data_IF_107256592436
#
_entry.id   IF_107256592436
#
_cell.length_a   1.000
_cell.length_b   1.000
_cell.length_c   1.000
_cell.angle_alpha   90.00
_cell.angle_beta   90.00
_cell.angle_gamma   90.00
#
_symmetry.space_group_name_H-M   'P 1'
#
loop_
_entity.id
_entity.type
_entity.pdbx_description
1 polymer ?
#
# COMPACT_ATOMS: atom_id res chain seq x y z
N UNK A 1 68.51 33.14 67.63
CA UNK A 1 68.61 34.64 66.65
C UNK A 1 67.44 35.11 65.85
N UNK A 2 66.77 35.92 65.87
CA UNK A 2 65.75 36.65 65.23
C UNK A 2 65.31 35.92 63.85
N UNK A 3 64.06 36.11 63.33
CA UNK A 3 62.44 37.08 63.73
C UNK A 3 61.88 36.86 62.49
N UNK A 4 60.80 37.29 62.98
CA UNK A 4 59.18 37.64 61.85
C UNK A 4 59.16 37.77 60.26
N UNK A 5 58.13 37.25 60.10
CA UNK A 5 56.89 37.86 59.57
C UNK A 5 55.43 37.19 59.36
N UNK A 6 54.49 37.05 60.12
CA UNK A 6 53.43 38.04 59.86
C UNK A 6 52.90 37.38 58.56
N UNK A 7 51.92 36.76 58.96
CA UNK A 7 50.04 36.56 58.91
C UNK A 7 49.24 37.66 60.02
N UNK A 8 48.81 38.79 59.76
CA UNK A 8 48.15 39.61 60.47
C UNK A 8 46.76 38.55 60.74
N UNK A 9 45.58 38.46 61.87
CA UNK A 9 44.62 38.47 62.20
C UNK A 9 43.84 39.31 62.87
N UNK A 10 43.36 40.12 62.39
CA UNK A 10 43.21 41.37 62.89
C UNK A 10 41.72 41.68 63.49
N UNK A 11 41.18 40.79 63.80
CA UNK A 11 39.61 40.86 64.36
C UNK A 11 39.37 39.27 64.90
N UNK A 12 38.50 39.49 66.52
CA UNK A 12 37.83 37.97 67.29
C UNK A 12 36.94 37.63 66.37
N UNK A 13 36.66 37.58 65.39
CA UNK A 13 35.60 37.48 64.36
C UNK A 13 35.47 36.32 63.54
N UNK A 14 36.36 35.66 63.39
CA UNK A 14 36.50 34.26 61.90
C UNK A 14 36.98 33.14 62.28
N UNK A 15 37.09 32.89 63.73
CA UNK A 15 37.56 31.93 64.12
C UNK A 15 35.64 30.94 63.88
N UNK A 16 35.21 30.49 62.91
CA UNK A 16 34.29 29.84 62.85
C UNK A 16 35.00 27.79 62.13
N UNK A 17 35.15 27.06 63.28
CA UNK A 17 35.51 25.99 62.95
C UNK A 17 34.30 24.80 61.77
N UNK A 18 35.27 24.78 60.61
CA UNK A 18 34.35 23.72 60.13
C UNK A 18 34.29 22.61 60.75
N UNK A 19 33.22 22.35 61.12
CA UNK A 19 33.01 20.80 61.47
C UNK A 19 32.35 19.49 61.07
N UNK A 20 33.73 18.33 60.54
CA UNK A 20 33.27 17.38 59.72
C UNK A 20 32.25 16.57 59.88
N UNK A 21 31.51 16.66 60.83
CA UNK A 21 29.97 15.87 60.87
C UNK A 21 29.35 16.19 60.53
N UNK A 22 28.83 17.45 59.69
CA UNK A 22 27.58 18.05 59.17
C UNK A 22 27.96 17.51 57.26
N UNK A 23 28.88 17.76 56.87
CA UNK A 23 28.77 17.52 55.28
C UNK A 23 28.81 15.75 55.29
N UNK A 24 29.25 14.86 56.24
CA UNK A 24 29.18 12.91 56.43
C UNK A 24 27.58 13.04 56.58
N UNK A 25 26.49 14.05 57.18
CA UNK A 25 24.97 13.72 57.60
C UNK A 25 24.17 14.02 56.24
N UNK A 26 24.90 15.36 55.54
CA UNK A 26 24.36 16.09 54.27
C UNK A 26 24.77 15.22 53.73
N UNK A 27 25.64 14.16 52.97
CA UNK A 27 25.87 13.51 52.15
C UNK A 27 24.76 12.05 52.01
N UNK A 28 24.74 11.29 53.51
CA UNK A 28 23.74 10.47 54.02
C UNK A 28 22.51 11.12 53.66
N UNK A 29 22.10 12.00 54.20
CA UNK A 29 20.81 12.22 53.91
C UNK A 29 20.23 12.63 51.82
N UNK A 30 21.50 13.09 51.37
CA UNK A 30 21.28 12.98 49.80
C UNK A 30 21.26 12.08 49.26
N UNK A 31 22.14 10.91 49.31
CA UNK A 31 22.10 9.91 49.51
C UNK A 31 20.61 8.51 49.29
N UNK A 32 20.34 8.76 50.75
CA UNK A 32 18.89 8.42 51.14
C UNK A 32 17.45 8.97 49.97
N UNK A 33 17.94 10.14 49.87
CA UNK A 33 16.53 10.70 49.41
C UNK A 33 16.64 10.71 47.83
N UNK A 34 17.96 10.22 47.04
CA UNK A 34 18.28 9.65 45.65
C UNK A 34 18.09 8.22 45.44
N UNK A 35 17.84 7.71 46.25
CA UNK A 35 18.13 6.26 46.22
C UNK A 35 16.61 5.76 46.56
N UNK A 36 15.96 6.53 47.46
CA UNK A 36 14.19 6.71 47.99
C UNK A 36 13.60 6.94 46.29
N UNK A 37 13.90 8.26 45.87
CA UNK A 37 13.08 8.47 44.58
C UNK A 37 13.60 7.71 43.58
N UNK A 38 14.81 7.08 42.93
CA UNK A 38 14.95 6.35 42.42
C UNK A 38 13.93 4.89 42.41
N UNK A 39 13.93 4.65 43.78
CA UNK A 39 12.93 3.14 44.21
C UNK A 39 11.31 3.37 43.76
N UNK A 40 11.27 4.47 44.22
CA UNK A 40 9.76 4.86 43.99
C UNK A 40 9.34 4.92 42.27
N UNK A 41 10.32 5.82 41.12
CA UNK A 41 10.51 5.85 39.90
C UNK A 41 9.95 4.60 39.32
N UNK A 42 11.02 3.13 40.27
CA UNK A 42 11.08 2.11 39.61
C UNK A 42 9.81 1.08 39.82
N UNK A 43 9.50 1.35 41.22
CA UNK A 43 8.31 0.82 41.87
C UNK A 43 6.83 1.48 40.38
N UNK A 44 7.05 2.56 40.50
CA UNK A 44 5.90 3.00 40.04
C UNK A 44 5.76 3.03 38.25
N UNK A 45 6.94 2.97 37.46
CA UNK A 45 7.10 2.09 35.87
C UNK A 45 6.55 0.90 36.32
N UNK A 46 6.87 -0.28 37.22
CA UNK A 46 6.46 -1.26 37.46
C UNK A 46 4.78 -1.76 37.38
N UNK A 47 4.49 -1.18 38.64
CA UNK A 47 3.18 -0.88 38.24
C UNK A 47 2.53 -0.06 37.43
N UNK A 48 2.88 0.86 36.55
CA UNK A 48 2.18 1.51 35.54
C UNK A 48 2.29 0.24 34.93
N UNK A 49 3.26 -0.30 34.37
CA UNK A 49 3.60 -1.50 33.00
C UNK A 49 2.80 -2.18 32.84
N UNK A 50 2.56 -2.83 34.57
CA UNK A 50 1.66 -3.97 35.07
C UNK A 50 0.01 -3.42 34.78
N UNK A 51 -0.38 -2.24 34.96
CA UNK A 51 -1.16 -1.81 34.54
C UNK A 51 -1.28 -1.68 33.30
N UNK A 52 -0.56 -1.53 32.57
CA UNK A 52 -1.06 -1.00 31.20
C UNK A 52 -1.52 -2.43 30.46
N UNK A 53 -1.01 -3.19 30.88
CA UNK A 53 -0.81 -4.59 30.16
C UNK A 53 -1.81 -5.08 30.62
N UNK A 54 -2.75 -4.84 31.79
CA UNK A 54 -3.93 -5.49 32.14
C UNK A 54 -5.00 -4.48 31.61
N UNK A 55 -4.85 -3.09 31.29
CA UNK A 55 -5.68 -2.42 30.44
C UNK A 55 -5.98 -2.00 29.35
N UNK A 56 -4.94 -2.38 28.57
CA UNK A 56 -5.01 -2.62 27.38
C UNK A 56 -5.43 -4.16 26.62
N UNK A 57 -6.88 -4.32 25.89
CA UNK A 57 -6.70 -5.59 25.47
C UNK A 57 -6.39 -5.39 24.02
N UNK A 58 -5.25 -5.83 23.73
CA UNK A 58 -4.15 -6.33 22.86
C UNK A 58 -4.98 -7.76 22.76
N UNK A 59 -6.20 -8.01 22.20
CA UNK A 59 -6.64 -9.20 21.29
C UNK A 59 -5.61 -9.97 20.52
N UNK A 60 -4.13 -10.85 20.72
CA UNK A 60 -3.41 -11.07 20.87
C UNK A 60 -3.09 -11.41 19.32
N UNK A 61 -1.64 -11.31 19.00
CA UNK A 61 -1.07 -11.11 17.80
C UNK A 61 -0.99 -12.23 17.76
N UNK A 62 -0.93 -13.72 18.68
CA UNK A 62 -1.24 -14.93 18.32
C UNK A 62 -2.72 -15.53 17.73
N UNK A 63 -3.68 -14.48 18.54
CA UNK A 63 -5.01 -14.99 18.15
C UNK A 63 -5.35 -14.48 16.33
N UNK A 64 -4.69 -13.39 16.47
CA UNK A 64 -4.84 -12.50 15.19
C UNK A 64 -3.87 -13.74 13.84
N UNK A 65 -2.73 -14.05 14.18
CA UNK A 65 -1.90 -14.49 13.54
C UNK A 65 -2.92 -16.19 13.05
N UNK A 66 -3.67 -16.91 14.43
CA UNK A 66 -3.97 -17.92 14.40
C UNK A 66 -5.62 -17.86 12.71
N UNK A 67 -5.76 -16.83 12.79
CA UNK A 67 -6.95 -16.26 12.25
C UNK A 67 -6.62 -17.04 10.70
N UNK A 68 -4.90 -16.98 10.41
CA UNK A 68 -4.27 -16.34 9.02
C UNK A 68 -5.03 -18.01 8.52
N UNK A 69 -5.35 -18.63 7.10
CA UNK A 69 -5.58 -19.69 6.84
C UNK A 69 -4.29 -20.24 6.58
N UNK A 70 -2.89 -20.15 6.35
CA UNK A 70 -1.92 -20.92 6.72
C UNK A 70 -1.28 -21.38 8.09
N UNK A 71 -1.99 -20.39 8.84
CA UNK A 71 -2.03 -21.71 10.58
C UNK A 71 -3.24 -21.92 11.12
N UNK A 72 -4.44 -22.32 9.87
CA UNK A 72 -4.76 -23.18 10.16
C UNK A 72 -4.81 -24.90 9.33
N UNK A 73 -5.45 -25.76 9.53
CA UNK A 73 -5.82 -26.96 8.96
C UNK A 73 -6.10 -26.67 7.77
N UNK A 74 -5.56 -27.11 6.65
CA UNK A 74 -6.07 -26.93 5.53
C UNK A 74 -7.59 -27.50 4.89
N UNK A 75 -8.61 -26.01 4.30
CA UNK A 75 -9.77 -26.96 3.89
C UNK A 75 -9.33 -27.59 2.74
N UNK A 76 -10.49 -27.99 2.12
CA UNK A 76 -10.91 -28.64 1.24
C UNK A 76 -10.32 -27.87 0.02
N UNK A 77 -9.95 -28.42 -1.34
CA UNK A 77 -9.21 -28.19 -2.53
C UNK A 77 -9.79 -27.60 -3.44
N UNK A 78 -10.12 -26.34 -3.93
CA UNK A 78 -10.52 -25.58 -4.56
C UNK A 78 -10.56 -26.28 -6.01
N UNK A 79 -11.86 -25.67 -6.47
CA UNK A 79 -11.99 -25.90 -7.91
C UNK A 79 -11.35 -25.25 -8.96
N UNK A 80 -10.49 -26.06 -9.23
CA UNK A 80 -9.66 -25.53 -10.64
C UNK A 80 -10.47 -24.90 -11.40
N UNK A 81 -11.03 -25.16 -12.17
CA UNK A 81 -11.47 -23.74 -13.14
C UNK A 81 -12.33 -22.58 -12.57
N UNK A 82 -12.97 -22.55 -11.34
CA UNK A 82 -13.27 -21.34 -10.60
C UNK A 82 -12.12 -20.52 -10.40
N UNK A 83 -11.17 -21.39 -9.62
CA UNK A 83 -9.29 -20.28 -9.33
C UNK A 83 -9.00 -20.01 -10.42
N UNK A 84 -8.74 -20.64 -11.45
CA UNK A 84 -8.28 -20.11 -13.04
C UNK A 84 -9.26 -18.75 -13.38
N UNK A 85 -10.48 -19.10 -13.17
CA UNK A 85 -11.16 -18.13 -14.09
C UNK A 85 -11.01 -16.53 -12.94
N UNK A 86 -11.04 -17.10 -11.72
CA UNK A 86 -10.61 -15.86 -10.50
C UNK A 86 -9.40 -15.42 -10.60
N UNK A 87 -8.50 -16.09 -11.21
CA UNK A 87 -7.10 -15.64 -11.52
C UNK A 87 -6.89 -14.95 -12.53
N UNK A 88 -7.76 -15.01 -13.60
CA UNK A 88 -7.87 -14.11 -14.69
C UNK A 88 -8.29 -12.32 -14.48
N UNK A 89 -9.82 -12.59 -13.88
CA UNK A 89 -10.57 -11.71 -13.22
C UNK A 89 -9.76 -11.07 -12.30
N UNK A 90 -8.78 -11.16 -11.22
CA UNK A 90 -8.30 -10.67 -10.23
C UNK A 90 -7.08 -10.11 -11.10
N UNK A 91 -6.50 -10.61 -12.09
CA UNK A 91 -5.31 -9.72 -12.72
C UNK A 91 -5.96 -8.74 -13.72
N UNK A 92 -7.03 -8.84 -13.99
CA UNK A 92 -7.96 -7.42 -15.05
C UNK A 92 -7.80 -6.64 -14.29
N UNK A 93 -7.94 -6.09 -12.73
CA UNK A 93 -8.67 -4.98 -12.39
C UNK A 93 -8.43 -4.86 -10.76
N UNK A 94 -7.47 -6.10 -10.24
CA UNK A 94 -7.13 -6.17 -8.64
C UNK A 94 -5.52 -6.59 -8.88
N UNK A 95 -4.80 -6.40 -10.11
CA UNK A 95 -3.11 -7.20 -10.13
C UNK A 95 -2.69 -6.11 -9.75
N UNK A 96 -3.20 -4.65 -10.60
CA UNK A 96 -2.82 -3.56 -10.42
C UNK A 96 -2.06 -3.00 -9.03
N UNK A 97 -3.22 -3.33 -8.17
CA UNK A 97 -3.25 -2.69 -6.82
C UNK A 97 -2.72 -3.53 -5.60
N UNK A 98 -2.95 -4.29 -5.88
CA UNK A 98 -2.87 -5.54 -4.79
C UNK A 98 -1.62 -6.42 -5.26
N UNK A 99 -0.90 -6.13 -6.32
CA UNK A 99 0.40 -7.39 -7.04
C UNK A 99 0.00 -8.66 -7.35
N UNK A 100 0.97 -9.10 -8.39
CA UNK A 100 0.54 -10.13 -8.56
C UNK A 100 0.72 -11.71 -7.52
N UNK A 101 1.29 -11.56 -6.53
CA UNK A 101 0.86 -12.33 -5.82
C UNK A 101 -0.39 -12.19 -4.41
N UNK A 102 -0.84 -10.57 -4.68
CA UNK A 102 -1.79 -10.22 -3.27
C UNK A 102 -1.13 -9.54 -2.48
N UNK A 103 -0.22 -9.34 -2.48
CA UNK A 103 0.85 -8.78 -1.20
C UNK A 103 0.94 -7.28 -0.89
N UNK A 104 0.12 -6.93 -2.39
CA UNK A 104 0.11 -5.22 -1.91
C UNK A 104 0.73 -4.22 -2.71
N UNK A 105 0.54 -3.53 -3.31
CA UNK A 105 1.85 -2.41 -3.35
C UNK A 105 1.61 -1.08 -2.65
N UNK A 106 2.87 -1.08 -2.10
CA UNK A 106 3.02 0.77 -1.08
C UNK A 106 1.92 1.75 -1.62
N UNK A 107 1.24 1.94 -0.66
CA UNK A 107 0.70 3.17 -0.99
C UNK A 107 -0.26 3.16 -2.11
N UNK A 108 -0.64 1.97 -2.44
CA UNK A 108 -1.84 1.77 -3.47
C UNK A 108 -2.59 0.42 -2.82
N UNK A 109 -2.41 -0.75 -3.16
CA UNK A 109 -3.55 -2.10 -2.24
C UNK A 109 -2.64 -2.99 -1.47
N UNK A 110 -3.70 -3.20 -0.44
CA UNK A 110 -2.88 -3.39 0.94
C UNK A 110 -2.52 -5.47 0.54
N UNK A 111 -1.52 -6.08 1.54
CA UNK A 111 -1.57 -7.33 1.51
C UNK A 111 -3.07 -7.78 1.55
N UNK A 112 -3.46 -8.52 0.61
CA UNK A 112 -4.63 -9.95 0.83
C UNK A 112 -4.33 -11.30 1.61
N UNK A 113 -2.99 -11.37 1.40
CA UNK A 113 -2.73 -12.61 1.92
C UNK A 113 -2.47 -12.61 3.40
N UNK A 114 -1.87 -12.07 4.00
CA UNK A 114 -1.45 -11.91 5.38
C UNK A 114 -2.89 -11.05 6.24
N UNK A 115 -3.81 -10.76 5.58
CA UNK A 115 -5.13 -9.69 5.56
C UNK A 115 -6.48 -10.82 6.74
N UNK A 116 -6.03 -10.16 7.99
CA UNK A 116 -7.07 -10.98 9.02
C UNK A 116 -8.50 -10.20 8.52
N UNK A 117 -8.53 -9.22 7.81
CA UNK A 117 -9.88 -8.58 7.26
C UNK A 117 -10.01 -9.70 6.07
N UNK A 118 -9.56 -9.79 5.33
CA UNK A 118 -9.73 -10.93 4.54
C UNK A 118 -10.09 -12.65 4.70
N UNK A 119 -9.35 -12.81 5.53
CA UNK A 119 -8.96 -14.30 6.32
C UNK A 119 -10.79 -14.31 7.06
N UNK A 120 -11.22 -13.05 7.94
CA UNK A 120 -12.32 -13.38 8.75
C UNK A 120 -13.61 -13.25 8.11
N UNK A 121 -13.76 -12.39 6.54
CA UNK A 121 -15.17 -12.42 6.12
C UNK A 121 -15.25 -13.62 5.51
N UNK A 122 -16.69 -13.87 6.04
CA UNK A 122 -17.21 -15.34 4.50
C UNK A 122 -17.72 -14.79 3.01
N UNK A 123 -17.46 -15.61 2.47
CA UNK A 123 -17.30 -15.63 1.09
C UNK A 123 -18.43 -14.67 0.20
N UNK A 124 -19.37 -14.65 1.13
CA UNK A 124 -20.56 -14.06 0.49
C UNK A 124 -20.51 -12.29 0.94
N UNK A 125 -19.66 -11.97 2.44
CA UNK A 125 -19.22 -10.97 2.74
C UNK A 125 -18.11 -10.43 1.81
N UNK A 126 -17.35 -11.13 1.42
CA UNK A 126 -16.48 -10.66 0.44
C UNK A 126 -16.62 -10.52 -0.64
N UNK A 127 -17.46 -11.24 -1.44
CA UNK A 127 -18.22 -10.56 -2.48
C UNK A 127 -19.07 -9.19 -2.41
N UNK A 128 -19.94 -8.92 -0.99
CA UNK A 128 -20.83 -7.71 -1.05
C UNK A 128 -19.48 -6.66 -1.12
N UNK A 129 -18.53 -6.73 -0.42
CA UNK A 129 -17.35 -5.82 -0.03
C UNK A 129 -16.35 -5.35 -1.40
N UNK A 130 -16.53 -6.56 -2.13
CA UNK A 130 -15.83 -6.40 -3.66
C UNK A 130 -17.00 -5.64 -4.34
N UNK A 131 -18.47 -6.12 -4.48
CA UNK A 131 -19.66 -5.17 -5.31
C UNK A 131 -19.47 -3.42 -4.82
N UNK A 132 -19.23 -3.18 -3.31
CA UNK A 132 -19.72 -2.07 -3.09
C UNK A 132 -18.14 -1.16 -2.92
N UNK A 133 -17.01 -1.99 -2.55
CA UNK A 133 -15.49 -1.06 -2.67
C UNK A 133 -15.65 -0.13 -1.42
N UNK A 134 -14.75 0.50 -1.14
CA UNK A 134 -14.71 1.46 0.46
C UNK A 134 -13.80 2.55 -0.28
N UNK A 135 -14.89 3.55 0.07
CA UNK A 135 -14.45 5.07 -0.68
C UNK A 135 -12.94 5.31 0.29
N UNK A 136 -12.35 6.56 0.05
CA UNK A 136 -11.16 7.06 0.33
C UNK A 136 -11.11 7.83 1.65
N UNK A 137 -12.85 8.56 2.15
CA UNK A 137 -12.60 8.99 3.21
C UNK A 137 -13.74 8.29 4.32
N UNK A 138 -13.89 6.68 3.96
CA UNK A 138 -13.84 6.05 5.12
C UNK A 138 -13.25 5.87 6.04
N UNK A 139 -13.72 5.88 7.18
CA UNK A 139 -12.48 5.82 8.75
C UNK A 139 -12.00 4.64 8.49
N UNK A 140 -12.32 3.47 7.78
CA UNK A 140 -11.26 2.43 7.84
C UNK A 140 -11.00 2.46 6.89
N UNK A 141 -10.46 3.07 5.76
CA UNK A 141 -9.61 3.23 5.01
C UNK A 141 -8.55 4.10 5.71
N UNK A 142 -7.08 3.10 5.20
CA UNK A 142 -5.90 3.28 6.28
C UNK A 142 -5.07 4.23 4.96
N UNK A 143 -5.35 3.86 3.57
CA UNK A 143 -4.26 4.27 2.64
C UNK A 143 -5.05 5.26 2.40
N UNK A 144 -6.11 5.80 2.71
CA UNK A 144 -6.67 7.17 1.79
C UNK A 144 -6.74 6.54 0.12
N UNK A 145 -6.29 5.89 -0.03
CA UNK A 145 -6.68 5.66 -1.46
C UNK A 145 -8.13 4.80 -1.91
N UNK A 146 -9.03 5.03 -2.80
CA UNK A 146 -10.41 4.05 -2.68
C UNK A 146 -9.82 2.80 -3.21
N UNK A 147 -10.53 2.24 -2.61
CA UNK A 147 -11.13 0.66 -3.32
C UNK A 147 -12.26 0.57 -4.08
N UNK A 148 -12.17 0.99 -5.32
CA UNK A 148 -13.20 1.18 -6.21
C UNK A 148 -14.34 -0.19 -6.27
N UNK A 149 -15.98 0.02 -6.24
CA UNK A 149 -16.78 -0.95 -6.22
C UNK A 149 -15.86 -1.64 -7.77
N UNK A 150 -16.16 -2.92 -7.37
CA UNK A 150 -15.92 -4.32 -8.71
C UNK A 150 -14.19 -3.89 -8.93
N UNK A 151 -13.82 -3.71 -8.25
CA UNK A 151 -12.31 -3.27 -8.18
C UNK A 151 -12.23 -2.31 -10.17
N UNK A 152 -13.25 -1.49 -9.77
CA UNK A 152 -13.39 -0.38 -10.90
C UNK A 152 -13.83 -0.73 -12.46
N UNK A 153 -13.78 -2.12 -12.55
CA UNK A 153 -14.32 -2.88 -13.39
C UNK A 153 -15.93 -3.41 -13.42
N UNK A 154 -16.82 -2.19 -13.84
CA UNK A 154 -18.33 -2.54 -14.04
C UNK A 154 -19.21 -3.17 -15.01
N UNK A 155 -18.05 -4.06 -15.62
CA UNK A 155 -18.61 -5.50 -16.30
C UNK A 155 -18.58 -6.48 -15.80
N UNK A 156 -18.01 -6.53 -14.38
CA UNK A 156 -18.01 -7.43 -13.50
C UNK A 156 -19.50 -8.07 -13.29
N UNK A 157 -19.79 -9.42 -13.12
CA UNK A 157 -21.00 -9.80 -12.26
C UNK A 157 -20.45 -10.50 -11.38
N UNK A 158 -21.70 -10.72 -10.14
CA UNK A 158 -21.33 -11.41 -9.28
C UNK A 158 -20.78 -12.53 -9.21
N UNK A 159 -20.71 -13.34 -10.11
CA UNK A 159 -20.19 -14.37 -10.27
C UNK A 159 -18.78 -14.28 -10.93
N UNK A 160 -18.19 -13.31 -11.15
CA UNK A 160 -17.24 -12.92 -11.42
C UNK A 160 -16.09 -12.94 -9.82
N UNK A 161 -16.72 -11.49 -9.39
CA UNK A 161 -16.75 -11.43 -8.00
C UNK A 161 -16.64 -13.00 -6.91
N UNK A 162 -17.43 -13.69 -6.95
CA UNK A 162 -17.30 -15.23 -6.54
C UNK A 162 -15.92 -15.68 -6.87
N UNK A 163 -15.76 -16.00 -8.32
CA UNK A 163 -14.38 -16.74 -8.58
C UNK A 163 -13.00 -15.47 -8.30
N UNK A 164 -13.09 -14.46 -8.14
CA UNK A 164 -11.60 -13.24 -7.51
C UNK A 164 -11.72 -13.96 -5.82
N UNK A 165 -12.95 -14.01 -5.24
CA UNK A 165 -12.91 -14.92 -3.65
C UNK A 165 -12.33 -16.23 -3.62
N UNK A 166 -12.75 -17.00 -4.64
CA UNK A 166 -11.95 -18.45 -4.42
C UNK A 166 -10.55 -17.80 -4.90
N UNK A 167 -10.14 -17.20 -5.74
CA UNK A 167 -8.63 -16.62 -5.81
C UNK A 167 -8.00 -16.31 -5.13
N UNK A 168 -8.52 -15.42 -4.47
CA UNK A 168 -8.20 -14.75 -3.02
C UNK A 168 -7.90 -15.89 -2.12
N UNK A 169 -9.21 -16.85 -1.62
CA UNK A 169 -8.65 -18.08 -0.81
C UNK A 169 -7.30 -18.72 -0.77
N UNK A 170 -7.31 -18.79 -2.18
CA UNK A 170 -5.89 -20.08 -2.58
C UNK A 170 -4.87 -19.51 -2.60
N UNK A 171 -4.98 -17.88 -2.52
CA UNK A 171 -3.78 -16.85 -2.41
C UNK A 171 -3.26 -16.69 -0.82
N UNK A 172 -4.63 -16.94 -0.28
CA UNK A 172 -4.19 -17.32 1.61
C UNK A 172 -3.70 -18.57 2.07
N UNK A 173 -3.69 -19.54 1.18
CA UNK A 173 -3.68 -20.71 1.69
C UNK A 173 -3.53 -21.87 0.27
N UNK A 174 -2.36 -21.75 -0.25
CA UNK A 174 -1.80 -22.26 -1.68
C UNK A 174 -1.89 -23.27 -1.40
N UNK A 175 -1.88 -24.54 -0.32
CA UNK A 175 -2.10 -25.57 -0.21
C UNK A 175 -3.67 -26.32 -0.42
N UNK A 176 -4.75 -25.34 -0.50
CA UNK A 176 -5.93 -25.56 -1.61
C UNK A 176 -6.22 -25.63 -3.13
N UNK A 177 -4.83 -25.10 -3.39
CA UNK A 177 -4.71 -25.04 -5.30
C UNK A 177 -4.40 -26.20 -5.48
N UNK A 178 -5.44 -26.56 -6.58
CA UNK A 178 -5.14 -27.98 -7.41
C UNK A 178 -3.47 -28.11 -7.65
N UNK A 179 -2.65 -29.43 -7.91
CA UNK A 179 -1.59 -29.77 -8.15
C UNK A 179 -1.70 -29.32 -10.19
N UNK A 180 -0.77 -28.31 -10.87
CA UNK A 180 -0.46 -27.77 -11.63
C UNK A 180 -1.00 -26.47 -12.03
N UNK A 181 -1.88 -25.90 -11.54
CA UNK A 181 -2.63 -24.86 -11.61
C UNK A 181 -1.69 -23.60 -10.98
N UNK A 182 -1.41 -22.62 -11.80
CA UNK A 182 -0.43 -21.56 -11.43
C UNK A 182 -1.88 -20.69 -10.54
N UNK A 183 -0.54 -20.79 -9.70
CA UNK A 183 -1.05 -19.80 -8.63
C UNK A 183 -1.02 -18.27 -9.11
N UNK A 184 -0.28 -17.51 -9.41
CA UNK A 184 0.10 -16.42 -9.30
C UNK A 184 -0.52 -15.63 -10.41
N UNK A 185 -1.48 -14.64 -10.59
CA UNK A 185 -2.16 -13.85 -12.21
C UNK A 185 -0.63 -13.08 -12.54
N UNK A 186 -0.60 -12.83 -13.64
CA UNK A 186 0.32 -12.41 -14.57
C UNK A 186 0.16 -11.45 -15.72
N UNK A 187 1.41 -10.04 -15.50
CA UNK A 187 1.11 -9.04 -16.37
C UNK A 187 0.54 -9.52 -17.77
N UNK A 188 0.93 -10.11 -18.25
CA UNK A 188 0.06 -11.21 -20.05
C UNK A 188 -1.26 -11.22 -19.38
N UNK A 189 -1.68 -11.80 -18.53
CA UNK A 189 -3.40 -11.99 -18.39
C UNK A 189 -4.09 -10.42 -18.70
N UNK A 190 -3.26 -9.45 -18.15
CA UNK A 190 -4.18 -8.41 -18.05
C UNK A 190 -4.06 -7.67 -19.39
N UNK A 191 -3.16 -7.70 -20.27
CA UNK A 191 -2.52 -7.46 -21.54
C UNK A 191 -3.76 -8.03 -22.04
N UNK A 192 -4.26 -9.30 -22.27
CA UNK A 192 -5.48 -9.96 -22.61
C UNK A 192 -6.86 -9.60 -22.70
N UNK A 193 -7.28 -8.63 -21.61
CA UNK A 193 -8.29 -8.26 -21.72
C UNK A 193 -8.41 -6.88 -22.06
N UNK A 194 -7.81 -5.97 -22.43
CA UNK A 194 -8.07 -4.33 -24.04
C UNK A 194 -8.41 -5.45 -24.69
N UNK A 195 -9.68 -4.93 -25.21
CA UNK A 195 -10.31 -5.46 -26.38
C UNK A 195 -9.32 -5.48 -27.72
N UNK A 196 -9.81 -6.95 -28.09
CA UNK A 196 -8.95 -7.39 -29.41
C UNK A 196 -8.96 -6.88 -31.03
N UNK A 197 -10.65 -6.43 -30.62
CA UNK A 197 -10.99 -6.35 -32.19
C UNK A 197 -10.20 -4.88 -32.27
N UNK A 198 -9.43 -4.87 -32.12
CA UNK A 198 -8.64 -2.92 -32.72
C UNK A 198 -6.70 -3.95 -33.46
N UNK A 199 -6.85 -2.88 -34.60
CA UNK A 199 -5.73 -3.19 -35.31
C UNK A 199 -6.41 -3.93 -36.58
N UNK A 200 -7.38 -4.29 -36.81
CA UNK A 200 -7.52 -4.99 -38.39
C UNK A 200 -6.95 -3.70 -39.19
N UNK A 201 -6.23 -3.95 -40.53
CA UNK A 201 -5.98 -3.33 -41.30
C UNK A 201 -3.90 -2.90 -40.76
N UNK A 202 -3.78 -3.44 -40.13
CA UNK A 202 -2.78 -2.54 -39.43
C UNK A 202 -0.99 -3.71 -40.35
N UNK A 203 -0.53 -3.08 -40.91
CA UNK A 203 0.81 -3.55 -40.71
C UNK A 203 1.29 -5.16 -39.59
N UNK A 204 2.23 -5.89 -39.89
CA UNK A 204 2.65 -6.86 -39.07
C UNK A 204 3.54 -6.21 -37.87
N UNK A 205 4.79 -5.30 -38.72
CA UNK A 205 5.16 -4.29 -37.58
C UNK A 205 4.16 -3.55 -36.47
N UNK A 206 3.36 -2.32 -36.70
CA UNK A 206 2.40 -2.34 -35.87
C UNK A 206 1.62 -2.89 -35.10
N UNK A 207 1.03 -4.35 -35.46
CA UNK A 207 0.52 -5.29 -34.60
C UNK A 207 1.90 -5.78 -33.84
N UNK A 208 2.74 -5.75 -33.86
CA UNK A 208 4.22 -6.32 -32.79
C UNK A 208 4.17 -4.58 -32.02
N UNK A 209 4.35 -3.69 -32.25
CA UNK A 209 4.63 -2.63 -31.75
C UNK A 209 3.20 -2.41 -30.55
N UNK A 210 2.10 -2.71 -31.09
CA UNK A 210 0.68 -2.69 -30.59
C UNK A 210 0.63 -3.27 -29.32
N UNK A 211 0.74 -4.79 -29.17
CA UNK A 211 1.50 -5.48 -28.28
C UNK A 211 2.47 -5.03 -27.69
N UNK A 212 2.86 -4.35 -27.86
CA UNK A 212 4.54 -4.04 -26.87
C UNK A 212 4.11 -2.69 -26.29
N UNK A 213 3.10 -1.70 -26.72
CA UNK A 213 2.28 -0.91 -26.00
C UNK A 213 1.27 -0.82 -25.26
N UNK A 214 0.68 -2.36 -25.51
CA UNK A 214 -0.41 -2.85 -24.53
C UNK A 214 0.16 -3.21 -23.30
N UNK A 215 1.39 -3.80 -23.56
CA UNK A 215 1.84 -4.78 -22.09
C UNK A 215 2.90 -3.84 -21.35
N UNK A 216 3.07 -2.50 -22.33
CA UNK A 216 3.90 -1.79 -21.47
C UNK A 216 2.35 -0.87 -20.60
N UNK A 217 1.47 -0.47 -20.95
CA UNK A 217 0.68 -0.01 -20.28
C UNK A 217 -0.12 -0.79 -19.06
N UNK A 218 -0.30 -2.35 -19.58
CA UNK A 218 -1.00 -2.84 -18.62
C UNK A 218 0.24 -2.93 -17.53
N UNK A 219 1.54 -3.04 -17.22
CA UNK A 219 2.38 -2.82 -16.54
C UNK A 219 1.99 -1.55 -15.49
N UNK A 220 1.86 -0.25 -16.22
CA UNK A 220 2.22 1.03 -15.33
C UNK A 220 0.84 2.00 -15.54
N UNK A 221 0.09 1.47 -16.49
CA UNK A 221 -0.90 2.83 -16.41
C UNK A 221 -2.27 2.38 -16.17
N UNK A 222 -2.71 1.08 -15.73
CA UNK A 222 -4.21 0.54 -15.78
C UNK A 222 -4.40 0.21 -14.19
N UNK A 223 -3.15 0.56 -12.82
CA UNK A 223 -4.00 0.70 -11.73
C UNK A 223 -4.82 1.99 -11.68
N UNK A 224 -4.74 2.21 -12.17
CA UNK A 224 -5.49 3.94 -12.22
C UNK A 224 -6.54 4.38 -13.80
N UNK A 225 -5.62 3.92 -14.22
CA UNK A 225 -6.52 4.02 -15.71
C UNK A 225 -7.90 2.69 -16.40
N UNK A 226 -7.63 1.91 -15.51
CA UNK A 226 -8.42 0.44 -15.68
C UNK A 226 -7.47 -0.35 -17.39
N UNK A 227 -7.91 -1.61 -16.89
CA UNK A 227 -7.09 -2.26 -18.39
C UNK A 227 -7.54 -1.88 -19.62
N UNK A 228 -8.94 -1.81 -19.79
CA UNK A 228 -9.63 -0.88 -21.07
C UNK A 228 -9.12 0.50 -20.99
N UNK A 229 -8.31 1.40 -20.68
CA UNK A 229 -8.24 2.63 -20.34
C UNK A 229 -9.17 3.46 -20.19
N UNK A 230 -10.70 3.14 -19.89
CA UNK A 230 -11.56 3.92 -20.01
C UNK A 230 -11.86 4.86 -18.44
N UNK A 231 -10.87 4.54 -17.76
CA UNK A 231 -10.27 5.26 -16.51
C UNK A 231 -11.45 4.38 -15.19
N UNK A 232 -11.09 4.85 -13.87
CA UNK A 232 -11.42 4.44 -12.57
C UNK A 232 -11.97 5.40 -11.69
N UNK A 233 -13.24 5.27 -11.41
CA UNK A 233 -13.99 6.57 -10.37
C UNK A 233 -13.27 6.93 -9.26
N UNK A 234 -12.92 8.51 -9.42
CA UNK A 234 -11.99 8.66 -7.96
C UNK A 234 -10.54 8.39 -8.62
N UNK A 235 -10.07 7.59 -9.55
CA UNK A 235 -8.76 7.59 -9.28
C UNK A 235 -8.19 8.14 -10.78
N UNK A 236 -7.82 7.48 -11.91
CA UNK A 236 -7.53 7.71 -13.43
C UNK A 236 -8.49 8.36 -14.02
N UNK A 237 -8.19 8.92 -15.09
CA UNK A 237 -9.57 9.41 -15.93
C UNK A 237 -9.58 8.62 -17.29
N UNK A 238 -10.88 8.43 -17.83
CA UNK A 238 -10.84 7.65 -19.14
C UNK A 238 -9.91 8.46 -19.93
N UNK A 239 -8.78 7.85 -20.87
CA UNK A 239 -8.07 8.21 -21.85
C UNK A 239 -8.85 7.37 -23.37
N UNK A 240 -9.88 6.77 -23.52
CA UNK A 240 -10.15 6.92 -25.23
C UNK A 240 -11.15 7.45 -25.21
N UNK A 241 -11.85 7.75 -24.05
CA UNK A 241 -12.57 9.16 -24.64
C UNK A 241 -12.58 10.18 -24.41
N UNK A 242 -11.21 10.66 -24.00
CA UNK A 242 -10.40 11.81 -23.70
C UNK A 242 -10.41 13.06 -24.53
N UNK A 243 -10.87 14.02 -24.44
CA UNK A 243 -10.58 15.26 -25.39
C UNK A 243 -9.54 15.89 -25.21
N UNK A 244 -8.97 15.76 -24.15
CA UNK A 244 -7.64 16.27 -24.09
C UNK A 244 -6.51 15.52 -24.15
N UNK A 245 -6.23 13.70 -24.47
CA UNK A 245 -5.56 13.76 -25.49
C UNK A 245 -6.16 13.80 -26.83
N UNK A 246 -6.44 13.56 -27.37
CA UNK A 246 -7.62 13.57 -28.64
C UNK A 246 -7.02 15.18 -29.50
N UNK A 247 -6.45 16.24 -28.62
CA UNK A 247 -5.83 17.51 -29.08
C UNK A 247 -4.23 18.11 -28.42
N UNK A 248 -3.66 16.81 -27.85
CA UNK A 248 -1.88 17.20 -28.02
C UNK A 248 -1.85 15.97 -29.50
N UNK A 249 -0.99 16.55 -29.58
CA UNK A 249 0.26 15.74 -30.31
C UNK A 249 0.57 14.74 -29.78
N UNK A 250 1.35 13.46 -30.56
CA UNK A 250 1.97 12.38 -29.95
C UNK A 250 3.23 12.75 -28.80
N UNK A 251 4.00 13.87 -29.34
CA UNK A 251 5.07 14.40 -28.65
C UNK A 251 4.78 15.31 -27.14
N UNK A 252 2.99 15.82 -27.07
CA UNK A 252 3.06 16.60 -26.42
C UNK A 252 2.39 15.33 -25.07
N UNK A 253 1.47 14.74 -25.86
CA UNK A 253 1.17 13.46 -25.66
C UNK A 253 2.31 13.02 -24.31
N UNK A 254 3.30 12.46 -24.90
CA UNK A 254 4.81 11.70 -24.25
C UNK A 254 4.95 12.67 -22.94
N UNK A 255 5.33 13.64 -23.17
CA UNK A 255 5.97 14.79 -23.07
C UNK A 255 4.77 15.32 -21.47
N UNK A 256 3.33 14.97 -21.78
CA UNK A 256 3.01 15.06 -20.72
C UNK A 256 2.85 13.65 -19.39
N UNK A 257 3.22 12.89 -20.17
CA UNK A 257 3.28 11.15 -19.71
C UNK A 257 4.78 11.58 -18.78
N UNK A 258 5.78 11.59 -19.32
CA UNK A 258 6.74 11.95 -18.87
C UNK A 258 6.76 12.65 -17.42
N UNK A 259 6.33 14.01 -17.80
CA UNK A 259 6.36 14.90 -16.53
C UNK A 259 4.90 14.46 -15.12
N UNK A 260 3.68 13.62 -15.64
CA UNK A 260 2.90 13.92 -14.67
C UNK A 260 1.80 14.81 -14.89
N UNK A 261 0.94 14.83 -13.80
CA UNK A 261 0.23 15.80 -13.13
C UNK A 261 0.40 16.04 -11.84
N UNK A 262 0.46 16.56 -10.84
CA UNK A 262 0.35 17.11 -9.50
C UNK A 262 -1.02 16.93 -9.08
N UNK A 263 -0.84 16.12 -8.02
CA UNK A 263 -2.17 16.70 -6.67
C UNK A 263 -2.85 17.61 -7.05
N UNK A 264 -2.33 18.82 -6.86
CA UNK A 264 -2.26 20.29 -6.35
C UNK A 264 -3.05 21.00 -7.59
N UNK A 265 -2.53 20.46 -8.87
CA UNK A 265 -2.59 21.40 -10.34
C UNK A 265 -3.65 21.77 -10.28
N UNK A 266 -4.36 22.84 -10.55
CA UNK A 266 -6.00 23.43 -11.24
C UNK A 266 -6.89 22.51 -11.69
N UNK A 267 -5.92 21.63 -12.72
CA UNK A 267 -6.58 20.66 -13.82
C UNK A 267 -6.55 19.29 -13.64
N UNK A 268 -6.15 19.11 -12.11
CA UNK A 268 -6.18 17.98 -11.99
C UNK A 268 -7.74 17.93 -10.95
N UNK A 269 -8.64 17.57 -11.78
CA UNK A 269 -10.10 17.19 -10.99
C UNK A 269 -10.35 15.77 -10.38
N UNK A 270 -9.30 14.84 -10.24
CA UNK A 270 -9.44 13.44 -9.08
C UNK A 270 -8.45 13.99 -8.06
N UNK A 271 -7.67 15.04 -7.69
CA UNK A 271 -6.97 15.35 -6.66
C UNK A 271 -6.00 13.84 -6.18
N UNK A 272 -5.94 13.17 -7.22
CA UNK A 272 -4.70 12.35 -7.24
C UNK A 272 -3.67 12.34 -8.45
N UNK A 273 -2.46 12.06 -7.56
CA UNK A 273 -1.10 12.35 -8.80
C UNK A 273 -1.15 11.29 -10.02
N UNK A 274 -1.48 11.58 -10.84
CA UNK A 274 -0.85 11.39 -12.23
C UNK A 274 0.76 11.09 -12.16
N UNK A 275 1.89 10.18 -11.52
CA UNK A 275 2.80 10.72 -11.31
C UNK A 275 3.90 10.44 -12.69
N UNK A 276 5.21 11.12 -12.98
CA UNK A 276 6.18 11.23 -13.80
C UNK A 276 5.62 9.32 -14.23
N UNK A 277 6.37 9.03 -15.21
CA UNK A 277 5.63 8.16 -16.80
C UNK A 277 5.20 6.59 -15.70
N UNK A 278 4.01 7.24 -15.47
CA UNK A 278 2.73 6.17 -14.41
C UNK A 278 3.28 5.83 -13.24
N UNK A 279 4.49 6.54 -12.51
CA UNK A 279 5.02 6.30 -11.10
C UNK A 279 6.42 5.09 -11.49
N UNK A 280 6.33 4.85 -13.04
CA UNK A 280 7.65 3.73 -13.22
C UNK A 280 8.81 4.26 -14.00
N UNK A 281 9.95 4.62 -13.19
CA UNK A 281 10.90 5.35 -14.00
C UNK A 281 11.80 4.58 -14.57
N UNK A 282 11.57 3.41 -14.83
CA UNK A 282 11.84 2.82 -15.69
C UNK A 282 11.63 2.85 -17.53
N UNK A 283 10.71 3.24 -17.64
CA UNK A 283 10.22 3.83 -19.21
C UNK A 283 11.10 4.82 -19.68
N UNK A 284 11.51 4.30 -21.12
CA UNK A 284 12.33 5.11 -21.80
C UNK A 284 11.23 5.41 -23.01
N UNK A 285 12.10 6.51 -24.08
CA UNK A 285 10.86 7.38 -24.50
C UNK A 285 10.56 6.14 -25.66
N UNK A 286 11.32 5.16 -26.42
CA UNK A 286 10.52 3.96 -26.67
C UNK A 286 9.35 3.37 -26.21
N UNK A 287 9.39 3.04 -25.00
CA UNK A 287 7.99 2.26 -24.23
C UNK A 287 7.21 3.29 -23.87
N UNK A 288 7.14 5.11 -23.90
CA UNK A 288 6.46 5.67 -23.70
C UNK A 288 5.42 5.87 -25.18
N UNK A 289 6.43 5.95 -26.16
CA UNK A 289 5.40 5.77 -27.93
C UNK A 289 4.79 5.27 -27.95
N UNK A 290 5.26 3.69 -27.37
CA UNK A 290 4.50 2.18 -27.28
C UNK A 290 3.08 2.72 -26.74
N UNK A 291 3.00 3.51 -25.69
CA UNK A 291 2.09 3.17 -24.78
C UNK A 291 0.98 4.68 -25.51
N UNK A 292 1.46 5.11 -25.89
CA UNK A 292 1.12 6.17 -26.97
C UNK A 292 0.47 6.03 -28.06
N UNK A 293 0.97 5.26 -28.97
CA UNK A 293 0.43 4.13 -30.34
C UNK A 293 -0.86 3.55 -29.55
N UNK A 294 -1.09 2.86 -28.88
CA UNK A 294 -1.57 1.85 -28.17
C UNK A 294 -2.90 2.84 -27.80
N UNK A 295 -2.58 3.92 -26.99
CA UNK A 295 -3.34 4.91 -26.55
C UNK A 295 -4.29 5.53 -28.01
N UNK A 296 -3.65 5.79 -29.16
CA UNK A 296 -4.48 6.49 -30.38
C UNK A 296 -5.13 5.29 -31.17
N UNK A 297 -4.85 4.40 -31.38
CA UNK A 297 -5.70 2.74 -31.79
C UNK A 297 -6.72 3.06 -30.97
N UNK A 298 -6.65 2.79 -29.44
CA UNK A 298 -8.18 2.68 -28.30
C UNK A 298 -8.78 4.18 -29.09
N UNK A 299 -8.54 5.44 -28.77
CA UNK A 299 -8.87 6.27 -29.52
C UNK A 299 -9.76 6.53 -30.84
N UNK A 300 -9.37 6.14 -32.09
CA UNK A 300 -9.92 5.29 -33.17
C UNK A 300 -10.96 4.63 -33.21
N UNK A 301 -10.53 3.49 -32.58
CA UNK A 301 -11.46 2.49 -32.29
C UNK A 301 -13.07 2.75 -31.83
N UNK A 302 -12.79 3.82 -30.76
CA UNK A 302 -14.13 4.42 -29.76
C UNK A 302 -14.93 4.92 -31.12
N UNK A 303 -14.68 5.52 -32.21
CA UNK A 303 -15.16 6.50 -32.75
C UNK A 303 -15.94 5.48 -33.59
N UNK A 304 -15.56 4.16 -34.16
CA UNK A 304 -16.20 3.38 -34.90
C UNK A 304 -17.07 2.78 -34.31
#
# INVERSE_FOLDING_TARGET
>A
MNDLNCCECDSAADCRTNRPGHEVRALGLALAVTLGGVGIILGGWRVMVAAQVRLTPGHDFAERMALLPTNKPAAGTLEAETFERGRTHFGASCLACHGPEGLGVRGLGKDLVHSVFVATKSDGEMVKFLATGRAADDPLNTTKVPMPPRGGNAAFTDGDLRDIVVYVRGLQDPRRVPAGVAVQATPQALAAQVPTNFGEGLSADDKEWLEFGKTTFASSCTACHGAAATGIPGMGKDLVHSEFIKKLSDDELLAFIKRGRDPNDPLNTTKVAMPPKGGNPALDDEKLDSIVFFLRILQESATQ
#
